data_IF_759626236798
#
_entry.id   IF_759626236798
#
_cell.length_a   1.000
_cell.length_b   1.000
_cell.length_c   1.000
_cell.angle_alpha   90.00
_cell.angle_beta   90.00
_cell.angle_gamma   90.00
#
_symmetry.space_group_name_H-M   'P 1'
#
loop_
_entity.id
_entity.type
_entity.pdbx_description
1 polymer ?
#
# COMPACT_ATOMS: atom_id res chain seq x y z
N UNK A 1 -35.97 25.87 -3.85
CA UNK A 1 -36.23 25.00 -2.48
C UNK A 1 -35.38 23.74 -2.63
N UNK A 2 -35.75 22.73 -4.13
CA UNK A 2 -35.62 21.86 -4.50
C UNK A 2 -34.51 21.22 -4.49
N UNK A 3 -33.44 22.62 -4.63
CA UNK A 3 -31.73 22.37 -5.11
C UNK A 3 -30.79 22.06 -3.92
N UNK A 4 -31.52 23.01 -2.74
CA UNK A 4 -30.85 22.73 -1.28
C UNK A 4 -31.60 21.57 -0.51
N UNK A 5 -32.70 20.98 -1.00
CA UNK A 5 -33.26 19.36 -0.09
C UNK A 5 -32.07 18.46 -0.95
N UNK A 6 -31.78 18.22 -1.86
CA UNK A 6 -31.60 17.50 -2.97
C UNK A 6 -29.94 17.02 -2.59
N UNK A 7 -29.18 18.94 -2.46
CA UNK A 7 -27.97 18.24 -2.15
C UNK A 7 -27.75 18.07 -1.09
N UNK A 8 -28.57 18.48 0.43
CA UNK A 8 -28.43 18.48 2.15
C UNK A 8 -28.40 16.92 2.33
N UNK A 9 -29.04 15.94 1.48
CA UNK A 9 -29.81 14.89 1.53
C UNK A 9 -29.57 13.56 0.48
N UNK A 10 -28.88 13.82 -0.15
CA UNK A 10 -28.25 12.75 -1.39
C UNK A 10 -26.84 12.75 -1.46
N UNK A 11 -26.27 11.85 -2.01
CA UNK A 11 -24.69 11.63 -2.92
C UNK A 11 -25.39 11.03 -4.10
N UNK A 12 -23.56 11.54 -4.89
CA UNK A 12 -23.59 11.16 -5.99
C UNK A 12 -24.37 9.22 -6.26
N UNK A 13 -24.92 9.25 -7.21
CA UNK A 13 -25.28 7.59 -7.66
C UNK A 13 -26.75 7.28 -6.58
N UNK A 14 -27.19 7.88 -5.74
CA UNK A 14 -28.28 7.85 -4.79
C UNK A 14 -29.90 7.91 -5.78
N UNK A 15 -30.50 6.98 -5.45
CA UNK A 15 -31.96 7.12 -6.46
C UNK A 15 -32.86 8.13 -5.54
N UNK A 16 -33.34 9.02 -6.29
CA UNK A 16 -34.50 9.97 -6.00
C UNK A 16 -35.79 10.07 -6.69
N UNK A 17 -36.53 9.42 -5.38
CA UNK A 17 -37.98 9.06 -5.97
C UNK A 17 -38.84 10.15 -5.88
N UNK A 18 -39.37 10.66 -6.12
CA UNK A 18 -40.51 11.77 -6.47
C UNK A 18 -41.88 11.32 -6.93
N UNK A 19 -42.89 10.87 -5.83
CA UNK A 19 -44.31 10.20 -6.14
C UNK A 19 -45.36 10.98 -6.63
N UNK A 20 -44.77 12.51 -6.80
CA UNK A 20 -45.68 13.52 -7.07
C UNK A 20 -44.91 14.37 -8.32
N UNK A 21 -44.95 13.75 -9.34
CA UNK A 21 -44.09 14.41 -10.53
C UNK A 21 -44.21 15.11 -11.07
N UNK A 22 -45.43 16.06 -10.76
CA UNK A 22 -46.13 17.22 -11.45
C UNK A 22 -45.50 17.65 -12.49
N UNK A 23 -44.60 19.15 -12.57
CA UNK A 23 -44.34 19.79 -13.94
C UNK A 23 -42.80 18.87 -14.28
N UNK A 24 -42.26 17.66 -13.16
CA UNK A 24 -40.93 17.17 -13.78
C UNK A 24 -40.02 18.16 -12.89
N UNK A 25 -40.25 19.06 -12.05
CA UNK A 25 -39.01 19.97 -11.60
C UNK A 25 -38.06 19.13 -10.78
N UNK A 26 -38.01 17.89 -10.00
CA UNK A 26 -37.13 17.70 -9.42
C UNK A 26 -36.41 16.67 -10.33
N UNK A 27 -36.60 15.82 -11.15
CA UNK A 27 -36.26 15.58 -12.22
C UNK A 27 -34.95 16.64 -13.39
N UNK A 28 -35.66 18.01 -13.73
CA UNK A 28 -34.93 18.68 -14.18
C UNK A 28 -33.89 19.39 -13.11
N UNK A 29 -33.86 19.24 -12.04
CA UNK A 29 -32.63 19.40 -10.57
C UNK A 29 -31.69 18.54 -10.93
N UNK A 30 -32.04 17.86 -10.47
CA UNK A 30 -31.69 16.29 -10.82
C UNK A 30 -30.37 16.13 -11.74
N UNK A 31 -31.23 16.17 -12.81
CA UNK A 31 -30.52 16.39 -14.31
C UNK A 31 -29.01 17.53 -14.14
N UNK A 32 -29.49 18.48 -13.78
CA UNK A 32 -28.86 20.09 -14.03
C UNK A 32 -27.39 19.80 -12.98
N UNK A 33 -27.89 18.75 -11.80
CA UNK A 33 -26.61 18.99 -11.28
C UNK A 33 -25.69 17.42 -11.68
N UNK A 34 -26.22 16.72 -12.31
CA UNK A 34 -25.10 15.57 -12.83
C UNK A 34 -24.29 16.19 -14.21
N UNK A 35 -24.94 17.49 -15.06
CA UNK A 35 -24.21 17.96 -15.52
C UNK A 35 -23.22 18.97 -15.14
N UNK A 36 -23.16 19.62 -13.77
CA UNK A 36 -22.45 20.13 -13.52
C UNK A 36 -21.05 19.37 -12.69
N UNK A 37 -20.89 18.01 -12.50
CA UNK A 37 -20.00 17.14 -12.63
C UNK A 37 -19.34 16.71 -13.09
N UNK A 38 -17.98 17.36 -12.93
CA UNK A 38 -16.80 17.66 -13.91
C UNK A 38 -15.62 16.05 -13.15
N UNK A 39 -15.93 15.09 -14.35
CA UNK A 39 -15.00 14.04 -13.94
C UNK A 39 -13.13 14.50 -14.22
N UNK A 40 -12.87 13.59 -12.53
CA UNK A 40 -11.24 14.53 -12.67
C UNK A 40 -10.94 13.32 -13.50
N UNK A 41 -9.83 13.51 -14.15
CA UNK A 41 -9.12 12.80 -14.69
C UNK A 41 -8.50 11.65 -14.13
N UNK A 42 -8.29 10.13 -14.39
CA UNK A 42 -8.02 9.25 -13.55
C UNK A 42 -6.76 9.39 -13.01
N UNK A 43 -5.83 9.97 -14.47
CA UNK A 43 -4.41 10.39 -13.81
C UNK A 43 -4.11 11.04 -12.98
N UNK A 44 -4.85 11.88 -12.65
CA UNK A 44 -5.02 13.19 -11.30
C UNK A 44 -5.31 12.28 -10.00
N UNK A 45 -5.34 11.22 -10.23
CA UNK A 45 -5.88 10.10 -8.65
C UNK A 45 -4.99 8.90 -8.75
N UNK A 46 -3.84 9.27 -9.77
CA UNK A 46 -2.53 8.41 -9.44
C UNK A 46 -1.91 8.78 -8.87
N UNK A 47 -1.62 8.94 -7.73
CA UNK A 47 -0.42 9.13 -6.92
C UNK A 47 0.81 7.91 -6.90
N UNK A 48 1.81 8.46 -7.19
CA UNK A 48 2.90 7.55 -7.94
C UNK A 48 3.14 6.95 -6.08
N UNK A 49 2.85 5.49 -5.74
CA UNK A 49 3.84 5.37 -4.06
C UNK A 49 5.16 5.30 -4.65
N UNK A 50 5.84 6.34 -4.00
CA UNK A 50 7.59 5.72 -3.84
C UNK A 50 7.46 4.75 -2.69
N UNK A 51 8.58 3.41 -3.42
CA UNK A 51 9.08 2.60 -2.78
C UNK A 51 10.07 3.29 -2.10
N UNK A 52 9.81 3.66 -0.34
CA UNK A 52 10.27 3.65 0.73
C UNK A 52 11.69 2.50 1.27
N UNK A 53 12.91 3.00 1.19
CA UNK A 53 14.10 2.21 1.18
C UNK A 53 13.82 1.16 2.38
N UNK A 54 14.45 -0.44 2.40
CA UNK A 54 14.09 -1.40 4.08
C UNK A 54 14.00 -0.39 4.72
N UNK A 55 13.45 0.06 5.92
CA UNK A 55 14.42 0.00 7.71
C UNK A 55 14.44 -1.46 8.49
N UNK A 56 15.57 -1.51 7.89
CA UNK A 56 16.46 -3.03 8.25
C UNK A 56 17.31 -2.26 9.24
N UNK A 57 17.83 -2.63 10.11
CA UNK A 57 18.88 -2.25 10.46
C UNK A 57 20.22 -3.42 10.54
N UNK A 58 21.30 -3.24 11.05
CA UNK A 58 22.49 -3.79 10.90
C UNK A 58 22.63 -5.10 11.61
N UNK A 59 22.00 -5.17 12.69
CA UNK A 59 21.65 -5.92 13.78
C UNK A 59 20.80 -7.36 13.05
N UNK A 60 20.05 -6.64 12.42
CA UNK A 60 19.24 -7.36 12.09
C UNK A 60 19.28 -8.60 11.00
N UNK A 61 20.28 -7.58 10.48
CA UNK A 61 21.18 -8.98 9.53
C UNK A 61 22.13 -9.43 9.85
N UNK A 62 22.63 -9.47 10.88
CA UNK A 62 23.28 -10.78 11.55
C UNK A 62 22.92 -11.52 12.06
N UNK A 63 21.83 -11.32 12.84
CA UNK A 63 20.71 -12.26 13.29
C UNK A 63 20.03 -13.37 12.50
N UNK A 64 19.88 -12.53 11.54
CA UNK A 64 19.13 -13.45 10.47
C UNK A 64 20.33 -14.27 9.68
N UNK A 65 21.80 -13.86 9.72
CA UNK A 65 22.92 -15.21 9.18
C UNK A 65 23.49 -14.50 7.31
N UNK A 66 22.86 -12.98 6.96
CA UNK A 66 23.25 -12.57 5.85
C UNK A 66 24.41 -12.30 6.18
N UNK A 67 24.59 -11.26 7.11
CA UNK A 67 26.60 -11.35 7.54
C UNK A 67 26.68 -11.66 8.71
N UNK A 68 28.06 -12.47 8.78
CA UNK A 68 28.06 -13.22 10.06
C UNK A 68 28.63 -12.52 11.16
N UNK A 69 28.98 -12.98 12.22
CA UNK A 69 30.30 -12.27 13.22
C UNK A 69 31.41 -12.65 13.10
N UNK A 70 32.40 -11.86 13.15
CA UNK A 70 33.72 -12.43 12.26
C UNK A 70 33.93 -11.92 11.18
N UNK A 71 33.21 -11.62 10.00
CA UNK A 71 32.97 -11.56 8.61
C UNK A 71 34.06 -9.97 8.46
N UNK A 72 34.48 -10.16 7.50
CA UNK A 72 35.47 -9.16 6.67
C UNK A 72 34.08 -7.82 5.65
N UNK A 73 34.17 -7.10 6.33
CA UNK A 73 33.10 -5.80 5.37
C UNK A 73 34.34 -5.06 4.74
N UNK A 74 34.10 -4.72 2.98
CA UNK A 74 34.91 -4.10 1.85
C UNK A 74 34.33 -2.56 1.89
N UNK A 75 35.05 -1.85 1.41
CA UNK A 75 34.84 -0.73 0.65
C UNK A 75 34.61 -1.00 -0.79
N UNK A 76 34.65 -0.42 -1.80
CA UNK A 76 33.87 -0.93 -3.22
C UNK A 76 34.69 -1.15 -3.65
N UNK A 77 36.25 -0.41 -3.24
CA UNK A 77 37.91 -0.29 -4.12
C UNK A 77 38.64 -1.23 -3.07
N UNK A 78 37.89 -2.01 -2.23
CA UNK A 78 38.93 -2.65 -1.04
C UNK A 78 40.01 -2.31 -0.70
N UNK A 79 39.95 -0.95 -0.59
CA UNK A 79 41.09 -0.20 0.35
C UNK A 79 41.08 0.05 1.56
N UNK A 80 39.71 -0.50 2.33
CA UNK A 80 39.01 -0.33 3.64
C UNK A 80 38.78 -1.73 3.69
N UNK A 81 39.33 -2.04 4.76
CA UNK A 81 38.18 -3.60 5.67
C UNK A 81 37.69 -3.27 7.32
N UNK A 82 36.93 -3.65 7.43
CA UNK A 82 36.28 -3.67 8.53
C UNK A 82 35.96 -5.15 9.45
N UNK A 83 36.21 -5.89 10.77
CA UNK A 83 35.42 -7.18 11.15
C UNK A 83 34.33 -6.60 11.66
N UNK A 84 33.06 -7.90 11.52
CA UNK A 84 31.81 -7.56 12.27
C UNK A 84 31.81 -7.78 13.55
N UNK A 85 31.58 -7.42 14.63
CA UNK A 85 31.66 -7.83 16.23
C UNK A 85 30.11 -8.46 16.38
N UNK A 86 30.00 -8.95 17.17
CA UNK A 86 28.92 -9.77 17.92
C UNK A 86 27.47 -8.96 18.25
N UNK A 87 28.01 -7.75 18.71
CA UNK A 87 27.53 -6.55 19.13
C UNK A 87 26.65 -5.68 17.95
N UNK A 88 26.95 -6.64 16.90
CA UNK A 88 26.63 -5.64 15.48
C UNK A 88 27.27 -4.28 15.21
N UNK A 89 28.53 -3.68 16.27
CA UNK A 89 29.66 -2.92 15.65
C UNK A 89 30.49 -3.58 14.53
N UNK A 90 31.58 -2.74 14.41
CA UNK A 90 32.53 -3.16 13.17
C UNK A 90 33.88 -2.43 14.06
N UNK A 91 34.69 -3.20 13.60
CA UNK A 91 36.24 -2.90 13.92
C UNK A 91 37.01 -2.73 12.72
N UNK A 92 37.80 -1.36 12.40
CA UNK A 92 38.38 -0.94 11.64
C UNK A 92 39.91 -0.36 12.20
N UNK A 93 40.86 -1.10 11.89
CA UNK A 93 42.31 -0.66 12.53
C UNK A 93 41.93 -0.92 13.87
N UNK A 94 41.99 0.52 14.58
CA UNK A 94 41.96 0.35 16.31
C UNK A 94 40.69 0.78 16.67
N UNK A 95 39.92 1.19 16.00
CA UNK A 95 38.33 1.69 16.06
C UNK A 95 37.19 0.81 15.92
N UNK A 96 36.89 1.06 16.94
CA UNK A 96 35.40 0.19 17.11
C UNK A 96 34.23 1.31 17.21
N UNK A 97 32.98 0.92 16.83
CA UNK A 97 31.82 1.34 16.57
C UNK A 97 30.81 1.30 15.80
N UNK A 98 29.92 1.78 15.50
CA UNK A 98 29.10 0.94 14.61
C UNK A 98 29.15 1.24 13.05
N UNK A 99 28.64 0.66 12.19
CA UNK A 99 28.91 1.10 11.06
C UNK A 99 28.74 2.57 10.24
N UNK A 100 27.98 2.98 10.94
CA UNK A 100 28.01 4.14 10.18
C UNK A 100 29.10 5.27 11.02
N UNK A 101 29.30 5.20 11.86
CA UNK A 101 30.64 6.37 13.14
C UNK A 101 31.63 5.57 12.35
N UNK A 102 32.15 4.53 11.69
CA UNK A 102 33.34 4.08 11.51
C UNK A 102 33.65 4.31 9.84
N UNK A 103 32.40 4.55 9.18
CA UNK A 103 32.53 4.68 7.81
C UNK A 103 32.80 6.34 7.59
N UNK A 104 31.56 7.25 8.21
CA UNK A 104 31.99 8.28 8.80
C UNK A 104 33.64 9.08 9.05
N UNK A 105 33.96 8.58 10.03
CA UNK A 105 35.13 8.56 10.24
C UNK A 105 36.41 8.00 9.16
N UNK A 106 36.39 6.80 8.67
CA UNK A 106 36.95 7.00 7.21
C UNK A 106 37.36 7.66 6.49
N UNK A 107 36.07 8.27 6.14
CA UNK A 107 35.92 9.33 4.96
C UNK A 107 36.51 10.92 5.32
N UNK A 108 36.62 11.07 7.02
CA UNK A 108 36.65 12.27 7.50
C UNK A 108 35.46 13.16 7.29
N UNK A 109 33.97 12.73 7.64
CA UNK A 109 33.06 13.36 7.95
C UNK A 109 32.42 12.92 8.95
N UNK A 110 31.16 14.10 9.01
CA UNK A 110 30.56 14.00 10.47
C UNK A 110 29.63 13.05 10.15
N UNK A 111 29.01 12.51 9.21
CA UNK A 111 28.16 11.55 8.85
C UNK A 111 28.05 11.02 7.26
N UNK A 112 27.95 9.59 7.37
CA UNK A 112 27.88 9.12 5.75
C UNK A 112 26.83 7.76 5.95
N UNK A 113 26.68 7.62 4.22
CA UNK A 113 25.67 6.67 4.02
C UNK A 113 26.75 5.15 4.00
N UNK A 114 26.12 4.57 4.97
CA UNK A 114 27.11 2.98 5.27
C UNK A 114 26.68 2.18 4.79
N UNK A 115 25.36 2.14 4.08
CA UNK A 115 24.87 0.99 3.18
C UNK A 115 25.42 1.07 1.88
N UNK A 116 25.88 2.03 1.39
CA UNK A 116 26.18 2.23 0.07
C UNK A 116 27.82 1.83 0.45
N UNK A 117 28.31 2.39 1.39
CA UNK A 117 29.89 1.79 1.32
C UNK A 117 30.53 0.95 1.27
N UNK A 118 29.78 -0.33 2.39
CA UNK A 118 30.27 -1.70 2.88
C UNK A 118 29.65 -2.38 2.03
N UNK A 119 30.69 -3.02 1.74
CA UNK A 119 30.08 -4.52 1.04
C UNK A 119 30.67 -5.27 1.77
N UNK A 120 29.93 -7.41 1.44
CA UNK A 120 30.54 -8.10 2.10
C UNK A 120 30.96 -9.11 0.59
N UNK A 121 31.72 -9.70 0.70
CA UNK A 121 32.85 -11.16 -0.22
C UNK A 121 32.39 -12.01 -0.21
N UNK A 122 31.28 -12.30 -1.29
CA UNK A 122 31.08 -13.67 -1.34
C UNK A 122 31.03 -14.32 -2.99
N UNK A 123 31.99 -15.64 -3.20
CA UNK A 123 32.04 -16.18 -4.19
C UNK A 123 33.22 -14.97 -5.07
N UNK A 124 34.07 -14.47 -4.66
CA UNK A 124 34.99 -13.59 -5.14
C UNK A 124 34.35 -11.89 -5.42
N UNK A 125 33.21 -12.01 -5.17
CA UNK A 125 32.22 -10.62 -5.74
C UNK A 125 31.90 -10.17 -4.43
N UNK A 126 32.16 -8.33 -4.48
CA UNK A 126 31.62 -7.74 -3.90
C UNK A 126 29.40 -7.14 -3.77
N UNK A 127 29.07 -7.61 -2.46
CA UNK A 127 27.99 -7.81 -2.48
C UNK A 127 27.19 -6.66 -1.31
N UNK A 128 26.71 -5.53 -2.12
CA UNK A 128 26.42 -4.43 -0.92
C UNK A 128 25.37 -5.05 0.07
N UNK A 129 26.07 -3.86 1.07
CA UNK A 129 24.98 -4.55 2.12
C UNK A 129 23.68 -4.36 1.96
N UNK A 130 23.33 -2.35 1.45
CA UNK A 130 22.08 -2.43 1.16
C UNK A 130 21.46 -3.33 0.33
N UNK A 131 21.47 -4.03 -0.37
CA UNK A 131 20.87 -5.32 -1.26
C UNK A 131 20.99 -6.54 -0.30
N UNK A 132 21.32 -6.30 0.92
CA UNK A 132 21.54 -7.47 1.72
C UNK A 132 19.89 -7.43 2.47
N UNK A 133 19.59 -6.11 2.61
CA UNK A 133 18.52 -5.39 3.03
C UNK A 133 17.06 -5.47 2.38
N UNK A 134 17.25 -5.71 1.16
CA UNK A 134 16.17 -5.62 -0.30
C UNK A 134 15.74 -7.15 0.59
N UNK A 135 16.94 -8.35 0.15
CA UNK A 135 17.03 -9.57 0.25
C UNK A 135 16.20 -10.08 1.61
N UNK A 136 16.34 -9.37 3.04
CA UNK A 136 15.47 -9.40 4.22
C UNK A 136 14.17 -8.86 3.61
N UNK A 137 13.93 -7.87 3.26
CA UNK A 137 12.70 -7.23 3.14
C UNK A 137 11.89 -8.14 2.45
N UNK A 138 11.99 -8.48 1.79
CA UNK A 138 11.46 -9.80 0.39
C UNK A 138 11.21 -10.91 1.02
N UNK A 139 12.39 -11.58 2.33
CA UNK A 139 12.08 -13.00 2.83
C UNK A 139 11.42 -12.88 3.53
N UNK A 140 11.13 -11.30 4.23
CA UNK A 140 10.29 -11.27 5.59
C UNK A 140 9.11 -10.54 5.32
N UNK A 141 9.20 -9.70 4.38
CA UNK A 141 7.76 -9.43 3.88
C UNK A 141 6.40 -10.55 3.42
N UNK A 142 7.05 -11.38 2.62
CA UNK A 142 5.91 -12.18 2.68
C UNK A 142 5.74 -13.67 3.38
N UNK A 143 6.24 -13.54 4.59
CA UNK A 143 5.31 -14.26 5.94
C UNK A 143 4.10 -13.42 6.58
N UNK A 144 3.73 -12.15 5.99
CA UNK A 144 2.85 -11.65 6.78
C UNK A 144 1.14 -11.94 5.58
N UNK A 145 1.73 -12.04 4.23
CA UNK A 145 0.83 -11.24 3.56
C UNK A 145 0.01 -13.38 3.35
N UNK A 146 0.69 -14.41 3.46
CA UNK A 146 -0.15 -15.66 3.66
C UNK A 146 -1.31 -16.21 4.84
N UNK A 147 -0.39 -15.47 6.10
CA UNK A 147 -1.08 -15.45 6.80
C UNK A 147 -2.36 -14.72 7.32
N UNK A 148 -3.13 -13.66 6.28
CA UNK A 148 -3.95 -13.00 6.22
C UNK A 148 -5.00 -12.40 5.01
N UNK A 149 -4.42 -12.99 3.93
CA UNK A 149 -5.27 -13.25 2.86
C UNK A 149 -6.52 -14.02 2.81
N UNK A 150 -7.72 -13.62 3.75
CA UNK A 150 -8.79 -14.68 3.50
C UNK A 150 -9.60 -13.74 2.12
N UNK A 151 -9.01 -14.32 1.13
CA UNK A 151 -9.52 -14.09 -0.29
C UNK A 151 -11.67 -13.90 0.01
N UNK A 152 -11.75 -12.59 0.43
CA UNK A 152 -13.54 -12.51 0.12
C UNK A 152 -13.91 -12.83 -1.47
N UNK A 153 -14.19 -13.83 -1.49
CA UNK A 153 -14.68 -14.42 -2.70
C UNK A 153 -15.90 -13.18 -3.32
N UNK A 154 -15.90 -11.96 -4.06
CA UNK A 154 -16.67 -11.61 -4.84
C UNK A 154 -17.89 -12.09 -5.53
N UNK A 155 -17.16 -13.06 -5.96
CA UNK A 155 -18.16 -13.84 -6.97
C UNK A 155 -19.59 -14.74 -6.87
N UNK A 156 -19.58 -14.31 -4.98
CA UNK A 156 -20.24 -15.57 -4.72
C UNK A 156 -21.85 -14.75 -4.15
N UNK A 157 -21.65 -13.47 -4.39
CA UNK A 157 -22.65 -12.56 -3.54
C UNK A 157 -23.32 -12.11 -4.65
N UNK A 158 -23.54 -12.24 -5.73
CA UNK A 158 -24.45 -11.58 -6.81
C UNK A 158 -25.82 -12.17 -6.35
N UNK A 159 -26.40 -10.90 -5.80
CA UNK A 159 -28.11 -11.16 -5.98
C UNK A 159 -28.37 -11.49 -7.15
N UNK A 160 -29.22 -12.86 -7.63
CA UNK A 160 -29.42 -13.39 -8.78
C UNK A 160 -30.92 -12.17 -8.69
N UNK A 161 -30.71 -12.05 -10.21
CA UNK A 161 -32.00 -11.06 -10.45
C UNK A 161 -33.00 -11.57 -9.74
N UNK A 162 -34.20 -10.52 -9.55
CA UNK A 162 -35.98 -10.92 -9.06
C UNK A 162 -35.94 -11.70 -9.83
N UNK A 163 -36.75 -13.11 -8.91
CA UNK A 163 -37.14 -13.83 -9.41
C UNK A 163 -38.59 -13.49 -9.98
N UNK A 164 -39.29 -14.20 -10.72
CA UNK A 164 -40.22 -14.55 -11.73
C UNK A 164 -41.43 -14.34 -10.19
N UNK A 165 -41.22 -15.11 -9.38
CA UNK A 165 -42.18 -15.32 -8.42
C UNK A 165 -42.60 -14.06 -7.18
N UNK A 166 -41.51 -13.05 -7.09
CA UNK A 166 -42.06 -11.20 -6.91
C UNK A 166 -42.39 -10.71 -7.59
N UNK A 167 -42.25 -10.71 -8.96
CA UNK A 167 -42.91 -9.94 -10.03
C UNK A 167 -44.34 -10.79 -9.86
N UNK A 168 -44.65 -12.10 -9.86
CA UNK A 168 -46.19 -13.02 -9.70
C UNK A 168 -47.02 -11.95 -8.67
N UNK A 169 -46.69 -12.00 -7.45
CA UNK A 169 -46.55 -11.10 -6.20
C UNK A 169 -47.70 -10.23 -6.36
N UNK A 170 -46.65 -8.98 -7.08
CA UNK A 170 -46.51 -7.72 -7.71
C UNK A 170 -48.12 -7.43 -8.50
N UNK A 171 -47.85 -8.50 -8.83
CA UNK A 171 -49.26 -8.23 -10.34
C UNK A 171 -50.51 -8.75 -9.45
N UNK A 172 -50.24 -9.65 -8.71
CA UNK A 172 -51.71 -10.20 -8.04
C UNK A 172 -51.81 -9.47 -6.74
N UNK A 173 -51.42 -8.43 -6.51
CA UNK A 173 -51.56 -7.80 -5.27
C UNK A 173 -52.55 -6.31 -5.82
N UNK A 174 -51.93 -6.14 -7.06
CA UNK A 174 -52.64 -4.97 -8.28
C UNK A 174 -54.04 -5.50 -8.67
N UNK A 175 -54.36 -6.98 -8.24
CA UNK A 175 -55.33 -6.96 -9.11
C UNK A 175 -56.39 -6.97 -7.69
N UNK A 176 -56.27 -7.63 -6.87
CA UNK A 176 -56.96 -7.62 -5.95
C UNK A 176 -57.63 -6.08 -5.30
N UNK A 177 -56.96 -5.49 -5.29
CA UNK A 177 -57.59 -3.92 -4.96
C UNK A 177 -57.80 -3.02 -6.03
N UNK A 178 -58.81 -3.74 -7.58
CA UNK A 178 -59.84 -3.68 -8.13
C UNK A 178 -60.60 -3.68 -8.09
N UNK A 179 -60.75 -5.00 -7.37
CA UNK A 179 -61.99 -5.39 -7.02
C UNK A 179 -62.95 -5.45 -5.77
N UNK A 180 -62.48 -3.95 -4.92
CA UNK A 180 -63.30 -3.94 -3.70
C UNK A 180 -63.59 -2.10 -4.24
N UNK A 181 -64.48 -1.99 -4.90
CA UNK A 181 -65.63 -0.54 -4.73
C UNK A 181 -66.57 -0.97 -5.49
#
# INVERSE_FOLDING_TARGET
>A
MLYRIIISTSNLGDLVLDPFMGRGTTAVVANNMLKKIVSIKKELLLYKIENKKPKVGFGSLIEKGYVKIGEKLYSRKKDKEAVVQADASIESGNEIGSIHEISAKILNKESNNCWDFWYVLRNNELISIDSLRYAYKRDFSNKSKDARVVQIKFKENCVEELNSTLLKYVAESKKNTRNKV
#
